data_IF_749415775102
#
_entry.id   IF_749415775102
#
_cell.length_a   1.000
_cell.length_b   1.000
_cell.length_c   1.000
_cell.angle_alpha   90.00
_cell.angle_beta   90.00
_cell.angle_gamma   90.00
#
_symmetry.space_group_name_H-M   'P 1'
#
loop_
_entity.id
_entity.type
_entity.pdbx_description
1 polymer ?
#
# COMPACT_ATOMS: atom_id res chain seq x y z
N UNK A 1 9.74 -5.49 57.73
CA UNK A 1 8.85 -6.36 56.69
C UNK A 1 8.07 -5.31 56.03
N UNK A 2 8.55 -3.76 55.81
CA UNK A 2 7.72 -3.00 55.72
C UNK A 2 8.29 -1.56 54.69
N UNK A 3 9.81 -1.82 54.25
CA UNK A 3 10.79 -0.57 54.14
C UNK A 3 10.52 -1.29 52.29
N UNK A 4 10.04 -2.27 51.76
CA UNK A 4 9.94 -2.23 50.57
C UNK A 4 9.04 -2.33 49.34
N UNK A 5 7.83 -1.62 50.56
CA UNK A 5 6.78 -1.33 49.55
C UNK A 5 6.32 0.41 49.14
N UNK A 6 7.77 0.62 49.74
CA UNK A 6 7.16 2.22 49.05
C UNK A 6 7.93 2.86 47.25
N UNK A 7 8.78 1.95 47.33
CA UNK A 7 9.62 2.11 46.06
C UNK A 7 8.74 2.09 44.99
N UNK A 8 7.62 1.20 44.79
CA UNK A 8 7.59 0.44 43.48
C UNK A 8 5.91 1.65 43.57
N UNK A 9 5.46 2.58 43.90
CA UNK A 9 4.74 3.30 43.82
C UNK A 9 5.14 5.05 43.17
N UNK A 10 6.65 5.22 43.48
CA UNK A 10 6.92 6.21 42.58
C UNK A 10 7.59 5.79 41.32
N UNK A 11 7.79 5.00 40.78
CA UNK A 11 7.70 4.47 39.58
C UNK A 11 6.90 4.31 38.08
N UNK A 12 5.73 4.17 38.87
CA UNK A 12 4.15 4.34 38.00
C UNK A 12 4.27 5.49 36.96
N UNK A 13 4.58 6.47 37.60
CA UNK A 13 4.08 7.64 36.64
C UNK A 13 5.30 7.85 35.35
N UNK A 14 6.30 7.54 35.25
CA UNK A 14 6.67 7.66 34.31
C UNK A 14 6.48 6.93 33.21
N UNK A 15 6.46 5.11 33.77
CA UNK A 15 6.08 4.62 32.61
C UNK A 15 4.97 4.70 32.10
N UNK A 16 3.67 5.43 32.67
CA UNK A 16 2.69 5.78 32.24
C UNK A 16 3.08 7.39 31.24
N UNK A 17 3.84 8.05 31.04
CA UNK A 17 4.34 9.17 30.60
C UNK A 17 4.99 8.53 29.00
N UNK A 18 6.23 7.78 29.63
CA UNK A 18 6.86 7.21 28.10
C UNK A 18 5.66 6.31 27.15
N UNK A 19 4.51 5.24 28.02
CA UNK A 19 3.94 4.48 26.96
C UNK A 19 2.99 5.77 26.15
N UNK A 20 2.64 6.95 27.24
CA UNK A 20 1.74 7.98 26.26
C UNK A 20 2.92 8.15 25.12
N UNK A 21 3.66 8.72 25.20
CA UNK A 21 4.71 8.98 24.47
C UNK A 21 4.65 7.84 23.10
N UNK A 22 5.11 7.21 23.41
CA UNK A 22 5.25 5.72 22.27
C UNK A 22 3.86 5.73 21.95
N UNK A 23 2.79 5.38 22.24
CA UNK A 23 1.36 5.74 21.82
C UNK A 23 0.79 6.77 21.20
N UNK A 24 1.79 8.17 21.48
CA UNK A 24 1.66 8.95 20.36
C UNK A 24 2.64 9.22 19.33
N UNK A 25 3.55 8.77 19.26
CA UNK A 25 4.53 8.36 18.31
C UNK A 25 3.93 7.74 16.90
N UNK A 26 3.22 6.36 17.88
CA UNK A 26 3.11 5.29 16.78
C UNK A 26 1.50 5.74 16.27
N UNK A 27 0.84 6.61 16.98
CA UNK A 27 -0.29 7.28 16.14
C UNK A 27 0.42 8.25 15.06
N UNK A 28 1.47 9.48 15.26
CA UNK A 28 2.03 10.24 14.38
C UNK A 28 2.46 9.19 12.95
N UNK A 29 3.05 7.76 13.04
CA UNK A 29 3.81 7.25 12.50
C UNK A 29 2.69 6.68 11.59
N UNK A 30 1.51 5.58 11.89
CA UNK A 30 0.31 5.61 11.38
C UNK A 30 -0.45 6.64 10.36
N UNK A 31 -0.40 7.96 10.60
CA UNK A 31 -1.07 9.10 10.09
C UNK A 31 -0.33 9.60 8.34
N UNK A 32 1.08 9.43 9.12
CA UNK A 32 2.46 9.52 7.96
C UNK A 32 2.15 8.86 6.31
N UNK A 33 1.95 7.10 7.41
CA UNK A 33 1.82 6.12 6.57
C UNK A 33 0.40 5.95 5.55
N UNK A 34 -0.55 6.46 5.99
CA UNK A 34 -2.02 6.63 5.44
C UNK A 34 -2.05 7.71 4.77
N UNK A 35 -1.15 8.79 5.05
CA UNK A 35 -0.92 9.58 3.63
C UNK A 35 0.09 9.51 2.97
N UNK A 36 0.98 9.14 2.87
CA UNK A 36 1.95 8.34 1.70
C UNK A 36 0.93 7.34 0.87
N UNK A 37 0.48 6.41 1.29
CA UNK A 37 -0.65 5.15 1.07
C UNK A 37 -1.84 5.92 -0.34
N UNK A 38 -2.44 7.17 0.85
CA UNK A 38 -3.17 8.20 0.07
C UNK A 38 -2.97 8.59 -1.69
N UNK A 39 -1.67 8.92 -1.35
CA UNK A 39 -0.58 9.45 -2.25
C UNK A 39 -0.05 8.28 -3.41
N UNK A 40 0.02 7.32 -3.16
CA UNK A 40 1.04 6.44 -4.23
C UNK A 40 -0.07 5.51 -4.47
N UNK A 41 -1.13 5.43 -5.24
CA UNK A 41 -2.27 4.42 -5.51
C UNK A 41 -1.06 2.83 -5.36
N UNK A 42 -1.54 1.61 -5.37
CA UNK A 42 -0.93 0.67 -5.18
C UNK A 42 -0.07 -0.21 -4.00
N UNK A 43 0.30 0.95 -3.22
CA UNK A 43 1.20 0.51 -1.62
C UNK A 43 0.29 0.10 -0.74
N UNK A 44 1.12 -0.98 -0.29
CA UNK A 44 0.66 -1.85 0.32
C UNK A 44 0.37 -1.83 1.59
N UNK A 45 -0.48 -2.87 2.36
CA UNK A 45 -0.47 -2.67 3.91
C UNK A 45 -0.62 -4.00 4.37
N UNK A 46 -0.50 -3.97 5.91
CA UNK A 46 -0.71 -5.40 6.59
C UNK A 46 -1.84 -6.56 6.48
N UNK A 47 -2.87 -5.45 6.65
CA UNK A 47 -4.11 -6.45 5.41
C UNK A 47 -5.02 -6.32 4.51
N UNK A 48 -3.96 -5.88 3.78
CA UNK A 48 -4.62 -5.66 2.12
C UNK A 48 -4.66 -7.50 1.77
N UNK A 49 -5.80 -7.62 0.81
CA UNK A 49 -6.35 -8.84 0.59
C UNK A 49 -5.60 -9.59 -0.42
N UNK A 50 -5.47 -10.71 -1.36
CA UNK A 50 -4.84 -11.12 -1.93
C UNK A 50 -5.72 -10.64 -3.28
N UNK A 51 -6.60 -10.37 -3.63
CA UNK A 51 -7.59 -10.35 -4.61
C UNK A 51 -6.83 -8.45 -4.72
N UNK A 52 -7.18 -7.56 -3.81
CA UNK A 52 -6.62 -6.16 -3.52
C UNK A 52 -5.07 -6.44 -4.77
N UNK A 53 -4.19 -6.82 -4.00
CA UNK A 53 -3.18 -6.94 -4.55
C UNK A 53 -3.44 -7.24 -5.86
N UNK A 54 -3.85 -8.42 -6.10
CA UNK A 54 -3.99 -8.68 -8.01
C UNK A 54 -4.30 -8.13 -8.49
N UNK A 55 -5.10 -7.50 -8.48
CA UNK A 55 -5.79 -5.98 -9.14
C UNK A 55 -4.96 -5.19 -9.35
N UNK A 56 -4.32 -4.50 -8.48
CA UNK A 56 -2.93 -3.72 -8.26
C UNK A 56 -1.62 -3.73 -9.43
N UNK A 57 -1.29 -5.46 -9.19
CA UNK A 57 -0.58 -6.13 -10.06
C UNK A 57 -0.44 -5.70 -11.77
N UNK A 58 -1.84 -6.17 -12.26
CA UNK A 58 -3.01 -6.36 -13.12
C UNK A 58 -2.78 -4.96 -13.53
N UNK A 59 -3.29 -4.22 -12.88
CA UNK A 59 -3.50 -2.55 -13.65
C UNK A 59 -1.92 -2.00 -13.95
N UNK A 60 -1.10 -2.43 -13.07
CA UNK A 60 0.08 -1.60 -13.61
C UNK A 60 0.59 -2.36 -14.53
N UNK A 61 1.15 -3.80 -14.56
CA UNK A 61 1.07 -4.39 -15.72
C UNK A 61 0.32 -4.22 -17.47
N UNK A 62 -0.98 -3.58 -17.39
CA UNK A 62 -1.58 -2.99 -18.20
C UNK A 62 -1.48 -1.68 -18.97
N UNK A 63 -1.28 -1.20 -17.89
CA UNK A 63 -0.32 0.38 -17.74
C UNK A 63 0.75 0.06 -18.59
N UNK A 64 1.82 -0.84 -18.32
CA UNK A 64 3.13 -0.66 -18.62
C UNK A 64 3.10 -1.39 -20.21
N UNK A 65 2.06 -2.35 -20.58
CA UNK A 65 2.14 -2.45 -21.90
C UNK A 65 1.71 -1.51 -22.90
N UNK A 66 0.97 -1.01 -22.65
CA UNK A 66 0.69 0.61 -22.86
C UNK A 66 1.47 1.39 -23.84
N UNK A 67 1.92 1.60 -21.99
CA UNK A 67 3.24 2.90 -22.04
C UNK A 67 4.50 2.69 -22.79
N UNK A 68 4.45 1.10 -23.48
CA UNK A 68 5.55 0.69 -23.94
C UNK A 68 5.60 -0.11 -25.19
N UNK A 69 5.51 1.45 -26.54
CA UNK A 69 5.66 0.58 -27.94
C UNK A 69 5.71 -0.94 -28.05
N UNK A 70 7.22 -1.60 -27.52
CA UNK A 70 7.74 -2.57 -28.75
C UNK A 70 6.73 -4.23 -27.98
N UNK A 71 6.75 -4.03 -26.49
CA UNK A 71 5.31 -5.11 -26.01
C UNK A 71 4.06 -4.80 -26.71
N UNK A 72 3.29 -3.75 -26.58
CA UNK A 72 2.46 -3.56 -27.65
C UNK A 72 2.11 -3.88 -28.60
N UNK A 73 3.06 -3.93 -29.71
CA UNK A 73 3.45 -4.25 -30.78
C UNK A 73 3.33 -5.88 -30.66
N UNK A 74 4.24 -6.37 -29.89
CA UNK A 74 4.06 -7.73 -29.87
C UNK A 74 2.92 -8.34 -29.67
N UNK A 75 2.01 -8.02 -28.61
CA UNK A 75 0.74 -8.02 -28.41
C UNK A 75 -0.20 -7.81 -29.60
N UNK A 76 -0.08 -6.87 -30.43
CA UNK A 76 -0.86 -6.59 -31.02
C UNK A 76 -0.58 -7.83 -32.57
N UNK A 77 1.04 -7.84 -32.61
CA UNK A 77 0.75 -9.11 -33.75
C UNK A 77 0.49 -10.25 -33.26
N UNK A 78 0.66 -10.80 -31.81
CA UNK A 78 0.39 -12.02 -31.16
C UNK A 78 -1.32 -12.14 -31.35
N UNK A 79 -2.14 -11.49 -31.48
CA UNK A 79 -3.77 -11.56 -31.43
C UNK A 79 -3.80 -11.33 -33.46
N UNK A 80 -3.06 -10.67 -33.67
CA UNK A 80 -3.62 -10.17 -35.29
C UNK A 80 -4.62 -8.95 -35.24
N UNK A 81 -4.36 -7.98 -34.00
CA UNK A 81 -5.18 -7.41 -34.01
C UNK A 81 -4.49 -5.86 -34.79
N UNK A 82 -5.39 -4.76 -34.94
CA UNK A 82 -4.63 -3.13 -35.15
C UNK A 82 -4.19 -3.21 -33.44
N UNK A 83 -2.93 -2.23 -33.64
CA UNK A 83 -2.10 -1.54 -32.37
C UNK A 83 -2.79 -0.97 -31.92
N UNK A 84 -4.13 0.07 -32.36
CA UNK A 84 -5.03 0.78 -31.82
C UNK A 84 -5.80 0.17 -31.19
N UNK A 85 -6.19 -0.74 -31.54
CA UNK A 85 -7.62 -2.05 -31.22
C UNK A 85 -7.13 -2.25 -29.75
N UNK A 86 -5.87 -3.17 -29.79
CA UNK A 86 -5.39 -3.73 -28.29
C UNK A 86 -5.22 -2.45 -27.35
N UNK A 87 -4.33 -1.73 -27.33
CA UNK A 87 -4.56 -0.15 -26.85
C UNK A 87 -5.90 0.18 -26.30
N UNK A 88 -6.53 0.01 -27.39
CA UNK A 88 -8.13 0.38 -26.48
C UNK A 88 -8.57 -0.61 -26.00
N UNK A 89 -8.72 -2.22 -26.00
CA UNK A 89 -8.89 -3.25 -25.35
C UNK A 89 -8.02 -2.84 -24.07
N UNK A 90 -6.85 -3.39 -23.77
CA UNK A 90 -5.62 -2.86 -22.62
C UNK A 90 -6.53 -1.74 -21.32
N UNK A 91 -6.82 -0.42 -22.17
CA UNK A 91 -7.76 0.42 -21.44
C UNK A 91 -9.13 0.15 -20.72
N UNK A 92 -9.76 -0.13 -21.60
CA UNK A 92 -11.02 -1.03 -21.19
C UNK A 92 -11.08 -2.32 -19.77
N UNK A 93 -10.05 -2.69 -19.97
CA UNK A 93 -9.96 -4.08 -18.74
C UNK A 93 -9.26 -2.96 -17.70
N UNK A 94 -8.46 -2.27 -18.35
CA UNK A 94 -8.09 -1.31 -16.67
C UNK A 94 -9.19 -0.41 -15.86
N UNK A 95 -10.34 -0.50 -16.91
CA UNK A 95 -11.81 0.11 -16.31
C UNK A 95 -12.81 -0.45 -15.22
N UNK A 96 -12.54 -1.39 -16.27
CA UNK A 96 -13.36 -2.87 -15.76
C UNK A 96 -13.29 -3.82 -14.11
N UNK A 97 -11.91 -3.62 -13.99
CA UNK A 97 -11.40 -4.26 -12.77
C UNK A 97 -11.31 -2.87 -11.53
#
# INVERSE_FOLDING_TARGET
MQVTLSLSLYHAPISLFEENIRASDRFNINSQLEHLQAKYVGTGHADLNRFEWAVNIQRDSYASYVGHYPILAYFAIAENESIGRERYNFMQVQRLC
#
